data_IF_514328399164
#
_entry.id   IF_514328399164
#
_cell.length_a   1.000
_cell.length_b   1.000
_cell.length_c   1.000
_cell.angle_alpha   90.00
_cell.angle_beta   90.00
_cell.angle_gamma   90.00
#
_symmetry.space_group_name_H-M   'P 1'
#
loop_
_entity.id
_entity.type
_entity.pdbx_description
1 polymer ?
#
# COMPACT_ATOMS: atom_id res chain seq x y z
N UNK A 1 10.75 17.86 -25.62
CA UNK A 1 10.12 16.42 -25.80
C UNK A 1 8.79 16.33 -26.62
N UNK A 2 8.29 14.68 -27.32
CA UNK A 2 6.71 14.92 -27.50
C UNK A 2 5.59 14.67 -26.37
N UNK A 3 4.83 15.13 -26.92
CA UNK A 3 3.50 15.27 -25.76
C UNK A 3 3.47 13.84 -24.97
N UNK A 4 3.64 12.79 -25.94
CA UNK A 4 3.40 11.43 -25.25
C UNK A 4 4.51 10.97 -24.58
N UNK A 5 5.94 11.44 -24.80
CA UNK A 5 6.64 10.99 -23.65
C UNK A 5 6.78 12.14 -22.63
N UNK A 6 5.49 13.66 -22.21
CA UNK A 6 5.65 14.27 -21.56
C UNK A 6 4.44 13.56 -20.48
N UNK A 7 3.25 12.70 -21.39
CA UNK A 7 2.40 12.32 -20.18
C UNK A 7 3.00 11.00 -19.66
N UNK A 8 3.36 10.53 -20.32
CA UNK A 8 4.36 9.13 -19.64
C UNK A 8 5.29 9.43 -18.54
N UNK A 9 5.71 10.84 -18.38
CA UNK A 9 6.51 11.56 -17.13
C UNK A 9 5.57 11.92 -16.40
N UNK A 10 3.91 12.47 -16.77
CA UNK A 10 3.32 13.26 -15.87
C UNK A 10 2.78 11.74 -14.67
N UNK A 11 2.47 10.72 -15.82
CA UNK A 11 1.75 9.65 -15.33
C UNK A 11 2.24 8.89 -14.03
N UNK A 12 3.55 8.57 -14.41
CA UNK A 12 4.50 8.12 -13.51
C UNK A 12 4.81 9.09 -12.26
N UNK A 13 5.45 10.31 -12.54
CA UNK A 13 4.93 11.48 -11.30
C UNK A 13 3.79 11.50 -10.43
N UNK A 14 2.52 10.70 -10.73
CA UNK A 14 1.12 10.78 -10.61
C UNK A 14 1.30 9.57 -9.41
N UNK A 15 1.37 8.70 -9.87
CA UNK A 15 1.93 7.16 -9.81
C UNK A 15 2.28 7.19 -7.99
N UNK A 16 4.15 8.23 -8.43
CA UNK A 16 4.92 8.09 -7.12
C UNK A 16 4.13 8.67 -6.28
N UNK A 17 3.33 10.16 -6.48
CA UNK A 17 2.33 10.69 -5.15
C UNK A 17 1.88 10.04 -5.10
N UNK A 18 0.84 9.27 -5.65
CA UNK A 18 0.13 8.05 -5.14
C UNK A 18 0.66 6.96 -4.57
N UNK A 19 1.43 6.28 -4.43
CA UNK A 19 2.00 5.77 -3.40
C UNK A 19 2.35 6.39 -2.43
N UNK A 20 2.75 7.73 -2.55
CA UNK A 20 3.30 8.36 -0.99
C UNK A 20 2.29 8.26 -0.19
N UNK A 21 1.10 8.87 -0.61
CA UNK A 21 -0.01 8.91 -0.38
C UNK A 21 -0.64 7.57 0.30
N UNK A 22 -0.72 6.38 -0.31
CA UNK A 22 -1.00 4.99 0.08
C UNK A 22 -0.17 4.64 1.58
N UNK A 23 1.65 5.10 0.99
CA UNK A 23 2.26 4.72 2.18
C UNK A 23 1.82 5.32 3.42
N UNK A 24 1.63 6.95 3.58
CA UNK A 24 1.17 7.72 4.77
C UNK A 24 -0.19 6.78 5.80
N UNK A 25 -1.22 7.09 4.79
CA UNK A 25 -2.58 6.27 4.85
C UNK A 25 -2.40 5.06 5.84
N UNK A 26 -1.41 3.95 5.10
CA UNK A 26 -1.29 2.82 5.38
C UNK A 26 -0.15 2.56 6.65
N UNK A 27 0.32 3.69 7.29
CA UNK A 27 0.96 4.20 8.26
C UNK A 27 0.11 4.31 9.33
N UNK A 28 -1.55 4.43 9.24
CA UNK A 28 -2.07 4.60 10.51
C UNK A 28 -2.82 3.27 10.62
N UNK A 29 -2.53 1.87 9.94
CA UNK A 29 -2.95 1.09 10.74
C UNK A 29 -2.90 0.95 11.99
N UNK A 30 -1.50 0.62 13.00
CA UNK A 30 -1.43 0.67 13.92
C UNK A 30 -2.28 1.24 14.72
N UNK A 31 -2.87 2.68 14.51
CA UNK A 31 -4.39 2.88 15.12
C UNK A 31 -5.38 2.22 15.37
N UNK A 32 -5.68 1.43 14.35
CA UNK A 32 -6.98 1.23 14.06
C UNK A 32 -6.96 -0.63 14.67
N UNK A 33 -8.12 -0.82 15.49
CA UNK A 33 -8.21 -1.94 15.83
C UNK A 33 -8.08 -2.92 14.87
N UNK A 34 -8.14 -4.44 15.18
CA UNK A 34 -8.11 -5.66 14.50
C UNK A 34 -9.14 -5.33 13.93
N UNK A 35 -9.99 -5.76 14.30
CA UNK A 35 -11.61 -5.62 12.95
C UNK A 35 -11.57 -4.58 11.95
N UNK A 36 -11.22 -3.57 12.22
CA UNK A 36 -11.19 -2.40 11.35
C UNK A 36 -9.86 -2.84 10.16
N UNK A 37 -8.74 -3.07 10.75
CA UNK A 37 -7.42 -3.96 9.97
C UNK A 37 -7.94 -4.74 8.52
N UNK A 38 -8.55 -5.72 9.24
CA UNK A 38 -8.92 -6.80 8.59
C UNK A 38 -10.26 -6.57 7.84
N UNK A 39 -11.32 -5.27 8.23
CA UNK A 39 -11.69 -5.05 7.32
C UNK A 39 -11.33 -3.65 5.82
N UNK A 40 -10.47 -3.05 6.25
CA UNK A 40 -9.82 -2.22 5.56
C UNK A 40 -8.66 -3.14 4.21
N UNK A 41 -7.79 -3.97 4.87
CA UNK A 41 -7.32 -5.23 3.72
C UNK A 41 -8.53 -5.87 2.88
N UNK A 42 -9.81 -6.51 3.75
CA UNK A 42 -10.43 -7.19 2.81
C UNK A 42 -11.07 -6.48 1.69
N UNK A 43 -11.38 -5.01 2.19
CA UNK A 43 -11.97 -3.99 1.02
C UNK A 43 -10.95 -3.86 -0.26
N UNK A 44 -9.69 -3.35 0.18
CA UNK A 44 -8.65 -3.23 -0.43
C UNK A 44 -8.47 -4.42 -1.73
N UNK A 45 -8.48 -6.05 -0.98
CA UNK A 45 -8.25 -7.26 -1.80
C UNK A 45 -9.41 -7.46 -2.72
N UNK A 46 -10.75 -7.35 -2.09
CA UNK A 46 -12.35 -7.78 -2.71
C UNK A 46 -11.66 -6.34 -4.15
N UNK A 47 -11.53 -4.95 -4.15
CA UNK A 47 -11.58 -4.05 -5.08
C UNK A 47 -10.59 -4.75 -6.37
N UNK A 48 -9.48 -4.86 -5.82
CA UNK A 48 -8.65 -5.96 -7.04
C UNK A 48 -8.91 -6.51 -7.54
N UNK A 49 -9.52 -7.25 -6.96
CA UNK A 49 -10.42 -8.49 -7.66
C UNK A 49 -11.46 -8.04 -9.03
N UNK A 50 -12.18 -7.02 -8.63
CA UNK A 50 -13.54 -6.61 -9.44
C UNK A 50 -12.66 -5.26 -10.49
N UNK A 51 -11.51 -4.57 -10.86
CA UNK A 51 -11.51 -3.84 -11.21
C UNK A 51 -11.02 -4.77 -13.31
N UNK A 52 -10.92 -3.60 -13.79
CA UNK A 52 -10.71 -4.05 -15.41
C UNK A 52 -9.63 -3.68 -15.51
N UNK A 53 -8.43 -3.94 -14.62
CA UNK A 53 -6.69 -3.83 -15.18
C UNK A 53 -6.31 -5.27 -15.58
N UNK A 54 -5.42 -5.13 -16.19
CA UNK A 54 -4.65 -6.04 -17.27
C UNK A 54 -4.01 -7.31 -15.65
N UNK A 55 -3.83 -8.22 -16.28
CA UNK A 55 -3.56 -9.16 -14.57
C UNK A 55 -2.34 -8.87 -13.83
N UNK A 56 -1.07 -8.48 -14.79
CA UNK A 56 -0.24 -8.03 -14.22
C UNK A 56 -0.35 -6.87 -13.27
N UNK A 57 -0.71 -5.92 -13.53
CA UNK A 57 -1.06 -4.50 -12.79
C UNK A 57 -1.75 -4.99 -11.79
N UNK A 58 -2.52 -6.10 -11.63
CA UNK A 58 -3.42 -6.16 -10.07
C UNK A 58 -2.57 -6.82 -9.32
N UNK A 59 -1.62 -7.95 -10.22
CA UNK A 59 -0.35 -8.97 -9.36
C UNK A 59 0.60 -7.50 -8.78
N UNK A 60 1.43 -6.98 -9.22
CA UNK A 60 2.09 -6.04 -8.61
C UNK A 60 1.30 -5.04 -7.67
N UNK A 61 -0.57 -4.75 -8.32
CA UNK A 61 -1.06 -3.14 -6.64
C UNK A 61 -0.94 -4.44 -5.32
N UNK A 62 -1.28 -6.27 -5.64
CA UNK A 62 -1.22 -7.06 -4.75
C UNK A 62 -0.37 -7.06 -3.67
N UNK A 63 1.11 -6.85 -4.16
CA UNK A 63 2.36 -7.07 -3.80
C UNK A 63 3.23 -5.95 -2.88
N UNK A 64 2.77 -4.70 -4.05
CA UNK A 64 2.84 -3.36 -3.43
C UNK A 64 1.92 -2.70 -1.97
N UNK A 65 0.61 -3.50 -1.95
CA UNK A 65 -0.06 -3.47 -0.94
C UNK A 65 0.03 -4.25 0.12
N UNK A 66 0.73 -5.05 0.36
CA UNK A 66 1.05 -6.65 1.17
C UNK A 66 2.34 -5.69 1.64
N UNK A 67 3.38 -5.17 1.17
CA UNK A 67 4.95 -4.54 1.40
C UNK A 67 4.62 -3.37 1.89
N UNK A 68 3.76 -2.04 2.11
CA UNK A 68 3.27 -1.36 2.29
C UNK A 68 2.88 -1.49 3.53
N UNK A 69 1.77 -2.58 4.20
CA UNK A 69 0.87 -2.82 4.89
C UNK A 69 2.11 -3.33 5.56
N UNK A 70 3.14 -4.09 5.75
CA UNK A 70 3.98 -4.64 6.62
C UNK A 70 4.97 -3.86 6.82
N UNK A 71 5.53 -3.00 5.99
CA UNK A 71 6.23 -1.60 7.03
C UNK A 71 5.31 -0.80 7.28
N UNK A 72 4.25 -0.51 7.51
CA UNK A 72 3.37 0.28 8.78
C UNK A 72 3.46 -0.52 9.72
N UNK A 73 3.29 -1.73 9.79
CA UNK A 73 3.14 -2.59 11.05
C UNK A 73 4.89 -2.75 11.95
N UNK A 74 5.91 -2.74 10.69
CA UNK A 74 7.34 -3.13 11.05
C UNK A 74 7.73 -1.93 12.07
N UNK A 75 6.56 -0.37 12.17
CA UNK A 75 7.46 0.51 12.61
C UNK A 75 6.89 0.43 14.10
N UNK A 76 5.89 -0.14 14.37
CA UNK A 76 5.32 -0.50 15.50
C UNK A 76 6.28 -1.60 16.14
N UNK A 77 7.21 -2.32 15.30
CA UNK A 77 8.27 -3.50 16.16
C UNK A 77 9.63 -2.71 16.79
N UNK A 78 9.45 -1.99 15.73
CA UNK A 78 10.82 -0.97 16.68
C UNK A 78 11.06 -0.16 17.65
N UNK A 79 9.43 -0.09 18.42
CA UNK A 79 9.47 0.64 19.86
C UNK A 79 8.56 -1.00 20.75
N UNK A 80 8.14 -1.88 20.21
CA UNK A 80 8.22 -2.96 21.03
C UNK A 80 9.51 -3.19 21.85
N UNK A 81 9.43 -3.05 23.06
CA UNK A 81 10.62 -3.75 23.87
C UNK A 81 10.08 -5.40 24.25
N UNK A 82 10.22 -5.83 23.10
CA UNK A 82 9.81 -7.99 23.04
C UNK A 82 10.16 -8.40 24.72
N UNK A 83 9.46 -8.42 25.84
CA UNK A 83 10.61 -9.01 26.67
C UNK A 83 10.78 -10.89 26.61
N UNK A 84 10.22 -11.25 25.65
CA UNK A 84 11.14 -12.56 25.21
C UNK A 84 11.85 -12.93 24.43
N UNK A 85 12.67 -11.66 23.41
CA UNK A 85 13.59 -11.65 22.61
C UNK A 85 14.93 -11.22 24.31
N UNK A 86 15.69 -12.16 24.77
CA UNK A 86 16.92 -12.20 25.02
C UNK A 86 18.06 -12.17 24.38
#
# INVERSE_FOLDING_TARGET
MRPEAQQVVEACKEFVRALGRAERALGTLPTLTKEEREAVVREVLTWLGTEETGAYTREVARELIGQLSAAGAYADYRGSSDPYIR
#
